data_IF_147227041256
#
_entry.id   IF_147227041256
#
_cell.length_a   1.000
_cell.length_b   1.000
_cell.length_c   1.000
_cell.angle_alpha   90.00
_cell.angle_beta   90.00
_cell.angle_gamma   90.00
#
_symmetry.space_group_name_H-M   'P 1'
#
loop_
_entity.id
_entity.type
_entity.pdbx_description
1 polymer ?
#
# COMPACT_ATOMS: atom_id res chain seq x y z
N UNK A 1 40.47 -23.86 15.63
CA UNK A 1 39.04 -24.38 16.24
C UNK A 1 38.19 -23.76 17.28
N UNK A 2 37.63 -23.38 17.44
CA UNK A 2 36.73 -22.73 19.15
C UNK A 2 36.58 -23.82 19.60
N UNK A 3 36.92 -23.98 20.65
CA UNK A 3 36.81 -25.64 22.08
C UNK A 3 36.23 -24.88 23.12
N UNK A 4 35.30 -23.70 23.08
CA UNK A 4 34.79 -23.09 24.45
C UNK A 4 35.63 -23.31 25.88
N UNK A 5 36.79 -22.89 25.47
CA UNK A 5 38.07 -22.71 26.55
C UNK A 5 38.21 -20.84 26.52
N UNK A 6 38.35 -20.86 27.90
CA UNK A 6 38.86 -19.33 28.32
C UNK A 6 37.96 -18.39 27.22
N UNK A 7 36.73 -18.03 27.31
CA UNK A 7 36.04 -16.85 26.89
C UNK A 7 36.05 -17.20 25.19
N UNK A 8 36.41 -18.29 25.07
CA UNK A 8 36.28 -18.57 23.19
C UNK A 8 34.79 -19.00 23.09
N UNK A 9 34.05 -17.77 22.43
CA UNK A 9 32.46 -18.23 22.25
C UNK A 9 32.35 -19.85 21.68
N UNK A 10 31.61 -20.63 22.06
CA UNK A 10 31.05 -22.05 21.74
C UNK A 10 30.75 -22.26 20.50
N UNK A 11 31.23 -23.90 19.94
CA UNK A 11 31.28 -23.60 18.10
C UNK A 11 29.51 -23.41 17.99
N UNK A 12 29.58 -22.70 16.83
CA UNK A 12 28.06 -22.50 15.85
C UNK A 12 27.64 -24.08 15.99
N UNK A 13 26.62 -24.60 17.32
CA UNK A 13 25.64 -25.83 16.48
C UNK A 13 24.54 -25.67 15.38
N UNK A 14 24.47 -26.11 14.19
CA UNK A 14 23.23 -26.20 14.19
C UNK A 14 21.86 -27.35 14.09
N UNK A 15 21.29 -26.40 14.73
CA UNK A 15 20.17 -26.87 15.56
C UNK A 15 19.19 -28.13 15.16
N UNK A 16 18.18 -28.88 15.79
CA UNK A 16 17.71 -30.13 15.24
C UNK A 16 16.64 -29.39 13.62
N UNK A 17 16.41 -28.12 13.31
CA UNK A 17 15.41 -27.68 12.43
C UNK A 17 14.21 -27.47 12.70
N UNK A 18 13.24 -26.71 12.25
CA UNK A 18 12.31 -26.38 12.54
C UNK A 18 11.04 -27.51 12.29
N UNK A 19 9.83 -28.20 12.77
CA UNK A 19 9.35 -29.07 12.16
C UNK A 19 8.79 -28.68 10.88
N UNK A 20 8.37 -30.02 9.91
CA UNK A 20 8.30 -30.23 8.81
C UNK A 20 7.40 -29.01 8.47
N UNK A 21 6.18 -29.20 9.22
CA UNK A 21 4.73 -28.56 8.69
C UNK A 21 4.85 -26.61 9.35
N UNK A 22 6.00 -26.38 9.37
CA UNK A 22 6.63 -24.56 9.66
C UNK A 22 7.79 -24.15 8.78
N UNK A 23 8.08 -25.15 7.82
CA UNK A 23 9.59 -24.81 7.38
C UNK A 23 9.38 -24.54 6.07
N UNK A 24 9.84 -23.28 5.85
CA UNK A 24 9.65 -22.42 4.35
C UNK A 24 8.61 -21.52 4.33
N UNK A 25 7.85 -21.62 5.25
CA UNK A 25 7.16 -20.53 5.52
C UNK A 25 7.46 -19.32 6.10
N UNK A 26 6.82 -18.22 5.63
CA UNK A 26 6.97 -17.16 6.16
C UNK A 26 6.75 -16.74 7.49
N UNK A 27 7.32 -15.74 9.03
CA UNK A 27 6.77 -15.52 10.30
C UNK A 27 5.63 -15.80 9.86
N UNK A 28 4.27 -14.84 9.30
CA UNK A 28 3.38 -14.98 9.17
C UNK A 28 2.40 -16.08 9.21
N UNK A 29 2.84 -17.63 8.78
CA UNK A 29 2.42 -19.08 8.08
C UNK A 29 1.95 -19.54 7.01
N UNK A 30 2.22 -18.43 6.29
CA UNK A 30 1.66 -17.98 4.81
C UNK A 30 2.94 -18.45 4.17
N UNK A 31 2.87 -19.38 2.90
CA UNK A 31 3.90 -19.34 2.21
C UNK A 31 3.98 -18.20 0.73
N UNK A 32 5.49 -17.87 0.95
CA UNK A 32 6.08 -17.23 0.16
C UNK A 32 5.71 -17.25 -1.22
N UNK A 33 5.07 -16.60 -2.56
CA UNK A 33 4.85 -16.68 -3.82
C UNK A 33 5.85 -15.37 -4.25
N UNK A 34 6.97 -15.71 -5.14
CA UNK A 34 7.74 -14.78 -5.66
C UNK A 34 6.98 -14.49 -6.74
N UNK A 35 6.63 -12.78 -7.04
CA UNK A 35 5.92 -12.25 -8.59
C UNK A 35 6.22 -11.35 -9.01
N UNK A 36 7.02 -11.25 -10.23
CA UNK A 36 7.57 -10.56 -11.15
C UNK A 36 6.74 -9.86 -11.93
N UNK A 37 5.36 -10.22 -12.24
CA UNK A 37 4.11 -9.48 -13.12
C UNK A 37 3.12 -9.25 -12.78
N UNK A 38 2.08 -8.12 -12.88
CA UNK A 38 1.02 -8.28 -12.64
C UNK A 38 0.02 -9.67 -12.34
N UNK A 39 -0.17 -9.87 -13.40
CA UNK A 39 -0.90 -11.51 -14.09
C UNK A 39 -0.45 -12.43 -13.10
N UNK A 40 0.29 -12.57 -12.35
CA UNK A 40 0.92 -13.92 -11.73
C UNK A 40 -0.10 -13.77 -10.54
N UNK A 41 -0.22 -12.16 -10.13
CA UNK A 41 -1.28 -11.91 -8.56
C UNK A 41 -2.83 -12.84 -8.73
N UNK A 42 -3.02 -12.81 -10.37
CA UNK A 42 -4.21 -14.20 -10.35
C UNK A 42 -4.56 -15.42 -9.70
N UNK A 43 -3.21 -15.92 -9.75
CA UNK A 43 -3.19 -17.11 -9.43
C UNK A 43 -3.31 -17.61 -7.66
N UNK A 44 -2.96 -16.51 -6.94
CA UNK A 44 -2.67 -16.84 -5.72
C UNK A 44 -3.78 -16.83 -4.87
N UNK A 45 -3.85 -17.43 -3.55
CA UNK A 45 -4.73 -17.62 -2.49
C UNK A 45 -4.34 -16.72 -1.49
N UNK A 46 -5.37 -15.46 -0.95
CA UNK A 46 -5.07 -14.91 -0.06
C UNK A 46 -5.23 -15.64 1.18
N UNK A 47 -5.72 -16.51 1.58
CA UNK A 47 -5.96 -17.35 2.64
C UNK A 47 -4.51 -18.29 3.02
N UNK A 48 -3.70 -18.97 1.70
CA UNK A 48 -2.72 -19.60 2.36
C UNK A 48 -1.08 -19.01 2.04
N UNK A 49 -1.23 -18.09 1.09
CA UNK A 49 0.04 -17.78 0.48
C UNK A 49 0.57 -16.39 0.60
N UNK A 50 1.36 -15.31 0.78
CA UNK A 50 1.93 -14.23 0.73
C UNK A 50 2.88 -13.84 -0.42
N UNK A 51 2.29 -12.68 -1.21
CA UNK A 51 3.25 -12.04 -2.26
C UNK A 51 4.44 -11.32 -1.62
N UNK A 52 5.29 -11.69 -2.42
CA UNK A 52 7.12 -11.24 -2.39
C UNK A 52 7.02 -10.45 -4.23
N UNK A 53 7.37 -9.47 -3.87
CA UNK A 53 7.61 -8.86 -4.95
C UNK A 53 9.64 -8.92 -5.46
N UNK A 54 9.67 -9.68 -6.79
CA UNK A 54 11.13 -9.95 -7.22
C UNK A 54 12.22 -8.77 -6.81
N UNK A 55 13.18 -8.60 -6.54
CA UNK A 55 14.06 -7.39 -6.41
C UNK A 55 14.46 -7.02 -8.30
N UNK A 56 14.20 -7.61 -9.24
CA UNK A 56 14.27 -7.35 -10.48
C UNK A 56 13.00 -6.57 -11.00
N UNK A 57 11.99 -6.49 -10.21
CA UNK A 57 10.90 -5.49 -10.54
C UNK A 57 11.13 -4.18 -10.25
N UNK A 58 11.42 -2.58 -11.48
CA UNK A 58 11.54 -1.57 -11.49
C UNK A 58 10.11 -1.09 -10.89
N UNK A 59 10.40 0.02 -10.43
CA UNK A 59 9.67 0.59 -9.40
C UNK A 59 7.73 1.08 -10.38
N UNK A 60 7.74 1.24 -11.67
CA UNK A 60 6.85 1.09 -12.66
C UNK A 60 5.86 -0.46 -11.82
N UNK A 61 6.09 -1.01 -12.28
CA UNK A 61 6.10 -2.38 -12.16
C UNK A 61 5.45 -3.34 -10.71
N UNK A 62 6.30 -2.45 -9.86
CA UNK A 62 5.96 -2.22 -8.28
C UNK A 62 4.86 -1.95 -8.23
N UNK A 63 4.75 -0.64 -8.47
CA UNK A 63 3.24 0.29 -8.30
C UNK A 63 2.06 -0.98 -9.10
N UNK A 64 1.99 -0.85 -10.15
CA UNK A 64 1.12 -2.03 -10.66
C UNK A 64 0.58 -3.38 -10.22
N UNK A 65 1.82 -3.50 -9.56
CA UNK A 65 1.90 -4.95 -8.70
C UNK A 65 1.04 -4.56 -7.11
N UNK A 66 1.01 -3.57 -6.87
CA UNK A 66 0.77 -3.29 -5.26
C UNK A 66 -0.66 -2.51 -5.55
N UNK A 67 -1.08 -2.02 -6.50
CA UNK A 67 -2.42 -1.61 -6.79
C UNK A 67 -3.44 -2.99 -7.01
N UNK A 68 -3.01 -3.66 -8.03
CA UNK A 68 -3.20 -5.25 -8.29
C UNK A 68 -3.75 -6.05 -7.06
N UNK A 69 -2.61 -6.03 -6.07
CA UNK A 69 -2.85 -6.55 -4.86
C UNK A 69 -3.67 -6.28 -3.82
N UNK A 70 -3.80 -4.89 -3.92
CA UNK A 70 -4.83 -4.36 -2.71
C UNK A 70 -6.19 -4.35 -3.56
N UNK A 71 -6.41 -4.28 -4.66
CA UNK A 71 -7.61 -5.11 -5.43
C UNK A 71 -8.18 -5.75 -5.13
N UNK A 72 -6.88 -7.20 -4.87
CA UNK A 72 -7.44 -8.76 -4.72
C UNK A 72 -7.31 -9.29 -3.02
N UNK A 73 -7.10 -8.25 -2.51
CA UNK A 73 -6.89 -8.37 -0.71
C UNK A 73 -5.85 -9.17 -0.98
N UNK A 74 -5.04 -9.38 -1.49
CA UNK A 74 -3.37 -9.84 -0.92
C UNK A 74 -2.25 -9.02 -0.25
N UNK A 75 -1.82 -10.05 0.12
CA UNK A 75 -0.98 -9.28 1.66
C UNK A 75 0.53 -9.28 1.00
N UNK A 76 1.03 -8.06 0.88
CA UNK A 76 2.57 -8.34 0.60
C UNK A 76 3.41 -8.19 1.48
N UNK A 77 4.61 -8.86 1.76
CA UNK A 77 5.63 -8.85 2.23
C UNK A 77 6.58 -7.54 2.19
N UNK A 78 6.72 -7.43 0.90
CA UNK A 78 7.78 -6.50 0.74
C UNK A 78 7.20 -5.39 -0.24
N UNK A 79 6.34 -4.33 0.45
CA UNK A 79 5.87 -3.39 -0.41
C UNK A 79 6.58 -2.00 -1.11
N UNK A 80 7.83 -2.05 0.12
CA UNK A 80 8.77 -1.16 -0.20
C UNK A 80 8.58 0.43 0.58
N UNK A 81 9.16 1.69 0.37
CA UNK A 81 8.83 2.28 0.95
C UNK A 81 7.46 3.00 0.44
N UNK A 82 6.80 2.98 1.87
CA UNK A 82 5.35 3.42 1.61
C UNK A 82 6.14 4.92 0.76
N UNK A 83 4.84 5.21 0.10
CA UNK A 83 5.22 6.92 -0.64
C UNK A 83 4.04 7.06 -0.25
N UNK A 84 4.51 8.40 0.31
CA UNK A 84 3.30 9.11 1.11
C UNK A 84 2.13 9.21 0.12
N UNK A 85 1.06 8.53 1.15
CA UNK A 85 -0.29 8.06 0.03
C UNK A 85 -0.47 9.56 0.19
N UNK A 86 -0.65 9.60 -0.84
CA UNK A 86 -1.09 11.13 -1.51
C UNK A 86 -2.47 11.22 -0.91
N UNK A 87 -2.66 12.26 0.21
CA UNK A 87 -3.64 12.45 1.07
C UNK A 87 -5.27 12.67 -0.16
N UNK A 88 -5.79 11.56 0.99
CA UNK A 88 -7.80 11.84 -0.34
C UNK A 88 -7.24 12.66 -0.77
N UNK A 89 -7.52 13.12 -1.81
CA UNK A 89 -8.32 14.73 -2.50
C UNK A 89 -9.49 15.01 -2.30
N UNK A 90 -9.30 16.02 -0.80
CA UNK A 90 -10.83 16.00 -0.21
C UNK A 90 -11.43 16.46 -1.48
N UNK A 91 -11.90 16.17 -2.01
CA UNK A 91 -12.93 16.67 -3.20
C UNK A 91 -13.08 18.52 -2.93
N UNK A 92 -12.40 19.15 -4.12
CA UNK A 92 -12.76 19.89 -3.75
C UNK A 92 -13.69 20.80 -3.88
N UNK A 93 -14.54 20.80 -3.00
CA UNK A 93 -16.02 20.95 -2.65
C UNK A 93 -16.03 22.33 -3.19
N UNK A 94 -16.66 22.78 -4.53
CA UNK A 94 -16.73 23.60 -5.42
C UNK A 94 -17.68 24.35 -4.50
N UNK A 95 -17.27 25.63 -3.79
CA UNK A 95 -18.49 26.20 -3.11
C UNK A 95 -18.50 26.64 -4.52
N UNK A 96 -20.12 26.44 -4.80
CA UNK A 96 -20.75 27.10 -5.78
C UNK A 96 -20.93 28.75 -5.27
N UNK A 97 -20.35 30.05 -5.94
CA UNK A 97 -20.47 31.03 -5.18
C UNK A 97 -21.86 31.35 -5.51
N UNK A 98 -22.48 31.26 -3.96
CA UNK A 98 -23.64 31.94 -3.91
C UNK A 98 -24.17 32.88 -5.06
N UNK A 99 -25.48 33.27 -5.54
CA UNK A 99 -25.64 34.32 -5.90
C UNK A 99 -26.36 35.56 -5.41
N UNK A 100 -24.92 36.59 -5.43
CA UNK A 100 -25.81 37.57 -4.59
C UNK A 100 -26.89 38.35 -5.27
N UNK A 101 -27.83 38.24 -4.82
CA UNK A 101 -28.90 39.12 -4.67
C UNK A 101 -28.48 40.23 -5.40
N UNK A 102 -28.57 41.02 -6.19
CA UNK A 102 -28.37 42.22 -6.09
C UNK A 102 -29.71 42.63 -6.02
N UNK A 103 -29.60 43.78 -5.05
CA UNK A 103 -30.36 45.18 -4.32
C UNK A 103 -30.84 45.59 -5.64
N UNK A 104 -32.62 45.61 -6.11
CA UNK A 104 -33.02 46.46 -6.99
C UNK A 104 -33.14 47.52 -5.83
N UNK A 105 -32.80 48.76 -5.95
CA UNK A 105 -32.88 50.25 -5.39
C UNK A 105 -33.70 50.72 -6.80
N UNK A 106 -35.02 50.90 -6.69
CA UNK A 106 -35.65 51.55 -7.57
C UNK A 106 -35.99 52.87 -6.94
N UNK A 107 -35.12 53.71 -7.63
CA UNK A 107 -35.93 55.07 -6.82
C UNK A 107 -36.26 55.81 -8.55
N UNK A 108 -37.89 55.49 -8.02
CA UNK A 108 -38.84 56.50 -8.49
C UNK A 108 -38.81 57.62 -8.06
N UNK A 109 -38.42 58.88 -9.23
CA UNK A 109 -39.33 60.09 -8.89
C UNK A 109 -39.18 60.66 -10.65
N UNK A 110 -40.47 60.73 -11.01
CA UNK A 110 -41.27 61.94 -10.76
C UNK A 110 -40.95 63.16 -11.15
N UNK A 111 -42.38 63.34 -11.56
CA UNK A 111 -43.20 64.37 -11.92
C UNK A 111 -42.42 65.79 -13.17
N UNK A 112 -43.25 65.91 -14.18
CA UNK A 112 -44.36 66.86 -14.08
C UNK A 112 -44.71 67.82 -15.09
N UNK A 113 -45.74 67.70 -15.98
CA UNK A 113 -46.07 68.76 -16.35
C UNK A 113 -45.48 69.63 -17.53
N UNK A 114 -45.94 69.85 -18.68
CA UNK A 114 -46.88 70.57 -18.91
C UNK A 114 -47.54 70.73 -20.58
#
# INVERSE_FOLDING_TARGET
MRLGKRGWPKIVKIGYKKSRKGRGLHPSGLEEIIVRRPADLEKINAKTQIVKISHTVGERNRIAIMERAQALELTVANPGLKKPEAAPTEELIVKEPEPTKAEEDSTSTGEKSE
#
